data_IF_808191465760
#
_entry.id   IF_808191465760
#
_cell.length_a   1.000
_cell.length_b   1.000
_cell.length_c   1.000
_cell.angle_alpha   90.00
_cell.angle_beta   90.00
_cell.angle_gamma   90.00
#
_symmetry.space_group_name_H-M   'P 1'
#
loop_
_entity.id
_entity.type
_entity.pdbx_description
1 polymer ?
#
# COMPACT_ATOMS: atom_id res chain seq x y z
N UNK A 1 2.68 19.23 -39.61
CA UNK A 1 3.95 18.21 -38.89
C UNK A 1 3.68 18.78 -37.20
N UNK A 2 3.12 17.78 -36.65
CA UNK A 2 2.94 17.54 -35.34
C UNK A 2 4.47 17.16 -35.35
N UNK A 3 5.55 17.56 -33.84
CA UNK A 3 5.94 16.75 -33.49
C UNK A 3 6.08 15.71 -32.36
N UNK A 4 7.13 14.69 -32.67
CA UNK A 4 7.26 13.60 -32.18
C UNK A 4 6.93 13.41 -30.82
N UNK A 5 6.28 13.23 -29.94
CA UNK A 5 5.96 13.26 -28.59
C UNK A 5 4.72 12.46 -28.18
N UNK A 6 4.72 11.52 -27.92
CA UNK A 6 3.39 10.34 -27.17
C UNK A 6 3.06 11.05 -26.62
N UNK A 7 2.45 12.37 -26.52
CA UNK A 7 1.28 12.62 -25.19
C UNK A 7 -0.19 12.56 -26.33
N UNK A 8 -0.67 11.28 -25.84
CA UNK A 8 -2.28 10.80 -26.64
C UNK A 8 -3.15 11.68 -25.88
N UNK A 9 -3.83 12.76 -26.95
CA UNK A 9 -4.50 13.79 -26.67
C UNK A 9 -5.77 13.58 -26.60
N UNK A 10 -6.57 12.96 -25.76
CA UNK A 10 -7.72 12.08 -25.65
C UNK A 10 -9.17 12.74 -25.88
N UNK A 11 -8.66 14.27 -26.17
CA UNK A 11 -9.66 15.03 -26.35
C UNK A 11 -10.85 14.80 -27.65
N UNK A 12 -10.19 13.69 -28.49
CA UNK A 12 -10.91 13.94 -29.51
C UNK A 12 -10.96 12.21 -30.59
N UNK A 13 -11.10 11.32 -29.69
CA UNK A 13 -10.95 10.24 -29.90
C UNK A 13 -12.37 9.83 -29.59
N UNK A 14 -13.83 10.12 -30.11
CA UNK A 14 -14.53 8.91 -30.20
C UNK A 14 -14.00 7.61 -30.58
N UNK A 15 -13.43 6.85 -29.64
CA UNK A 15 -13.14 5.56 -29.65
C UNK A 15 -13.72 4.38 -29.77
N UNK A 16 -14.55 3.81 -30.87
CA UNK A 16 -15.37 2.80 -30.88
C UNK A 16 -15.01 1.54 -30.59
N UNK A 17 -13.58 1.54 -29.74
CA UNK A 17 -13.34 0.41 -29.47
C UNK A 17 -12.27 0.20 -28.39
N UNK A 18 -12.15 1.01 -27.50
CA UNK A 18 -11.11 0.59 -25.75
C UNK A 18 -12.24 0.09 -25.86
N UNK A 19 -11.55 -1.70 -25.29
CA UNK A 19 -11.98 -2.39 -24.75
C UNK A 19 -12.59 -2.00 -23.19
N UNK A 20 -13.91 -2.15 -22.85
CA UNK A 20 -15.08 -1.85 -21.72
C UNK A 20 -13.76 -1.95 -20.79
N UNK A 21 -12.94 -3.22 -20.50
CA UNK A 21 -11.85 -3.05 -19.43
C UNK A 21 -10.93 -2.34 -19.53
N UNK A 22 -10.32 -2.06 -20.24
CA UNK A 22 -9.44 -0.22 -20.56
C UNK A 22 -10.08 0.72 -19.55
N UNK A 23 -11.36 0.90 -20.21
CA UNK A 23 -11.89 2.09 -19.48
C UNK A 23 -12.24 2.04 -18.08
N UNK A 24 -12.71 0.80 -17.74
CA UNK A 24 -13.49 0.36 -16.50
C UNK A 24 -11.56 0.99 -15.46
N UNK A 25 -10.57 -0.36 -16.28
CA UNK A 25 -9.00 0.33 -15.19
C UNK A 25 -9.53 2.03 -15.51
N UNK A 26 -9.30 2.70 -16.46
CA UNK A 26 -8.86 3.65 -16.05
C UNK A 26 -9.23 4.71 -15.38
N UNK A 27 -11.07 4.38 -15.05
CA UNK A 27 -11.62 5.49 -14.25
C UNK A 27 -11.69 4.66 -12.52
N UNK A 28 -11.28 3.59 -12.73
CA UNK A 28 -10.99 2.97 -11.38
C UNK A 28 -9.21 3.63 -11.07
N UNK A 29 -8.27 3.99 -12.01
CA UNK A 29 -7.29 4.76 -11.29
C UNK A 29 -7.57 5.97 -11.12
N UNK A 30 -8.30 6.84 -11.59
CA UNK A 30 -8.19 8.41 -11.60
C UNK A 30 -9.24 8.62 -9.96
N UNK A 31 -10.27 7.23 -9.27
CA UNK A 31 -10.61 7.48 -8.57
C UNK A 31 -9.97 7.18 -7.24
N UNK A 32 -8.98 6.02 -7.92
CA UNK A 32 -7.78 5.44 -6.53
C UNK A 32 -6.67 6.83 -6.65
N UNK A 33 -6.00 7.40 -7.65
CA UNK A 33 -4.98 8.55 -7.65
C UNK A 33 -5.95 9.58 -6.77
N UNK A 34 -7.12 9.90 -6.40
CA UNK A 34 -8.12 11.02 -5.30
C UNK A 34 -7.63 10.80 -3.82
N UNK A 35 -7.56 9.07 -3.85
CA UNK A 35 -7.24 9.18 -2.78
C UNK A 35 -6.05 9.00 -2.14
N UNK A 36 -5.09 8.94 -3.24
CA UNK A 36 -3.79 8.49 -3.12
C UNK A 36 -3.34 10.41 -2.64
N UNK A 37 -3.67 11.23 -3.24
CA UNK A 37 -3.75 12.36 -3.57
C UNK A 37 -4.09 13.00 -2.12
N UNK A 38 -4.94 12.76 -1.41
CA UNK A 38 -5.79 12.96 0.02
C UNK A 38 -4.27 12.61 1.09
N UNK A 39 -3.73 11.35 0.53
CA UNK A 39 -2.95 10.47 1.52
C UNK A 39 -1.27 10.97 1.50
N UNK A 40 -0.84 11.98 0.11
CA UNK A 40 0.54 12.92 -0.11
C UNK A 40 1.37 11.24 -1.11
N UNK A 41 0.83 10.30 -1.48
CA UNK A 41 1.19 8.99 -2.09
C UNK A 41 1.55 9.14 -3.41
N UNK A 42 2.40 8.82 -3.96
CA UNK A 42 2.85 8.58 -5.55
C UNK A 42 3.34 7.46 -5.78
N UNK A 43 2.83 7.11 -7.00
CA UNK A 43 4.14 5.89 -7.86
C UNK A 43 4.59 6.18 -9.18
N UNK A 44 5.92 5.38 -9.09
CA UNK A 44 6.73 5.19 -10.15
C UNK A 44 6.34 4.65 -10.95
N UNK A 45 5.54 3.76 -11.05
CA UNK A 45 4.78 2.59 -12.08
C UNK A 45 3.37 2.09 -11.71
N UNK A 46 2.56 2.02 -12.70
CA UNK A 46 1.43 1.32 -12.54
C UNK A 46 1.08 0.15 -13.01
N UNK A 47 2.25 -0.83 -13.07
CA UNK A 47 2.12 -2.01 -13.67
C UNK A 47 1.52 -3.39 -12.99
N UNK A 48 0.23 -3.13 -12.88
CA UNK A 48 -0.92 -3.82 -12.31
C UNK A 48 -0.86 -5.28 -13.05
N UNK A 49 -1.52 -6.33 -12.43
CA UNK A 49 -1.58 -7.54 -12.57
C UNK A 49 -1.85 -8.17 -14.26
N UNK A 50 -2.77 -7.14 -14.67
CA UNK A 50 -2.51 -7.69 -16.11
C UNK A 50 -1.52 -7.45 -17.22
N UNK A 51 -0.67 -6.35 -16.52
CA UNK A 51 0.63 -5.83 -17.34
C UNK A 51 1.67 -7.46 -17.53
N UNK A 52 1.40 -8.19 -16.82
CA UNK A 52 2.24 -9.61 -16.45
C UNK A 52 1.77 -10.72 -17.41
N UNK A 53 0.21 -10.62 -17.90
CA UNK A 53 -0.26 -11.63 -18.11
C UNK A 53 0.32 -12.46 -19.65
N UNK A 54 1.01 -11.52 -20.54
CA UNK A 54 2.00 -11.93 -22.02
C UNK A 54 2.93 -12.61 -21.31
N UNK A 55 3.26 -12.51 -20.06
CA UNK A 55 4.80 -13.14 -19.74
C UNK A 55 4.62 -14.44 -18.84
N UNK A 56 3.30 -14.71 -18.57
CA UNK A 56 2.99 -16.42 -18.28
C UNK A 56 3.27 -17.11 -19.27
N UNK A 57 3.27 -17.25 -20.19
CA UNK A 57 3.77 -18.34 -21.60
C UNK A 57 5.55 -18.80 -20.96
N UNK A 58 6.03 -17.68 -20.70
CA UNK A 58 7.59 -17.84 -20.83
C UNK A 58 8.08 -18.81 -19.59
N UNK A 59 6.88 -18.16 -18.39
CA UNK A 59 6.81 -19.33 -16.89
C UNK A 59 7.22 -20.81 -17.55
N UNK A 60 5.99 -20.74 -17.89
CA UNK A 60 5.29 -21.92 -17.70
C UNK A 60 6.36 -23.14 -19.24
N UNK A 61 6.76 -22.34 -20.02
CA UNK A 61 7.80 -23.26 -20.87
C UNK A 61 9.00 -23.39 -19.91
N UNK A 62 9.49 -22.54 -19.03
CA UNK A 62 10.64 -22.69 -18.35
C UNK A 62 10.48 -23.74 -17.35
N UNK A 63 9.05 -23.58 -16.63
CA UNK A 63 8.98 -24.60 -15.86
C UNK A 63 9.27 -26.19 -16.55
N UNK A 64 8.49 -25.92 -17.51
CA UNK A 64 8.76 -27.82 -18.38
C UNK A 64 10.15 -28.15 -18.62
N UNK A 65 10.65 -27.23 -19.57
CA UNK A 65 11.93 -27.26 -19.76
C UNK A 65 12.81 -27.98 -18.40
N UNK A 66 12.63 -27.21 -17.26
CA UNK A 66 13.51 -27.58 -16.03
C UNK A 66 12.33 -29.09 -15.67
N UNK A 67 11.78 -29.49 -16.51
CA UNK A 67 10.80 -31.15 -15.22
C UNK A 67 10.25 -30.36 -14.17
N UNK A 68 9.51 -29.22 -13.39
CA UNK A 68 9.03 -28.85 -12.77
C UNK A 68 7.71 -29.29 -12.17
N UNK A 69 7.01 -29.45 -13.61
CA UNK A 69 5.48 -29.48 -14.00
C UNK A 69 5.29 -31.05 -13.56
N UNK A 70 4.19 -31.26 -12.90
CA UNK A 70 3.24 -32.80 -13.07
C UNK A 70 1.76 -31.80 -12.75
N UNK A 71 1.35 -33.30 -13.76
CA UNK A 71 -0.11 -32.92 -13.96
C UNK A 71 -0.94 -33.65 -12.81
N UNK A 72 -1.87 -33.12 -12.21
CA UNK A 72 -2.93 -33.29 -11.13
C UNK A 72 -3.88 -32.87 -11.54
N UNK A 73 -4.84 -33.87 -11.73
CA UNK A 73 -6.52 -33.68 -11.87
C UNK A 73 -6.53 -32.79 -13.18
N UNK A 74 -6.14 -32.86 -14.28
CA UNK A 74 -6.28 -32.05 -15.12
C UNK A 74 -4.87 -30.64 -14.92
N UNK A 75 -4.94 -30.16 -13.85
CA UNK A 75 -4.37 -29.08 -13.62
C UNK A 75 -2.93 -29.89 -13.36
N UNK A 76 -1.82 -28.46 -14.07
CA UNK A 76 -0.26 -28.89 -14.20
C UNK A 76 -0.05 -27.70 -12.95
N UNK A 77 1.16 -28.66 -11.97
CA UNK A 77 1.18 -28.04 -10.45
C UNK A 77 2.56 -28.13 -10.46
N UNK A 78 3.58 -27.45 -9.90
CA UNK A 78 4.84 -27.47 -9.02
C UNK A 78 4.29 -28.70 -7.77
N UNK A 79 4.90 -29.49 -7.32
CA UNK A 79 4.83 -29.93 -6.10
C UNK A 79 5.34 -29.55 -5.27
N UNK A 80 5.17 -29.23 -4.42
CA UNK A 80 5.52 -28.93 -2.64
C UNK A 80 5.55 -29.23 -1.95
N UNK A 81 5.45 -30.45 -1.77
CA UNK A 81 4.99 -31.39 -0.59
C UNK A 81 6.02 -32.01 -0.10
N UNK A 82 7.27 -32.01 -0.76
CA UNK A 82 8.66 -32.62 0.09
C UNK A 82 9.10 -31.02 0.51
N UNK A 83 8.33 -30.07 0.60
CA UNK A 83 8.84 -28.88 1.43
C UNK A 83 8.11 -28.53 2.53
N UNK A 84 7.28 -29.38 2.66
CA UNK A 84 6.16 -29.19 3.47
C UNK A 84 4.92 -28.37 3.43
N UNK A 85 4.55 -27.94 2.07
CA UNK A 85 3.69 -27.00 1.21
C UNK A 85 2.64 -27.73 0.71
N UNK A 86 1.57 -27.27 0.70
CA UNK A 86 0.86 -27.72 -0.86
C UNK A 86 1.14 -27.21 -2.37
N UNK A 87 0.99 -28.21 -3.36
CA UNK A 87 1.44 -27.96 -4.47
C UNK A 87 1.10 -25.92 -4.86
N UNK A 88 1.76 -25.88 -5.65
CA UNK A 88 1.69 -24.90 -6.13
C UNK A 88 1.19 -24.65 -7.71
N UNK A 89 -0.64 -24.40 -8.23
CA UNK A 89 -1.26 -24.83 -8.98
C UNK A 89 -0.46 -23.18 -10.15
N UNK A 90 -0.15 -24.18 -11.48
CA UNK A 90 0.39 -23.08 -12.47
C UNK A 90 -0.83 -22.85 -13.35
N UNK A 91 -1.20 -23.81 -13.80
CA UNK A 91 -2.11 -23.97 -14.92
C UNK A 91 -3.35 -25.06 -14.47
N UNK A 92 -4.77 -24.42 -14.41
CA UNK A 92 -6.00 -25.00 -14.31
C UNK A 92 -5.90 -25.81 -15.37
N UNK A 93 -7.38 -26.98 -15.31
CA UNK A 93 -7.46 -27.96 -15.96
C UNK A 93 -8.15 -27.53 -17.07
N UNK A 94 -8.54 -25.87 -17.76
CA UNK A 94 -9.28 -25.21 -18.79
C UNK A 94 -8.25 -24.83 -19.81
N UNK A 95 -6.67 -24.78 -18.98
CA UNK A 95 -5.46 -24.47 -19.55
C UNK A 95 -5.18 -22.95 -18.88
N UNK A 96 -6.26 -22.50 -17.97
CA UNK A 96 -5.76 -20.73 -17.37
C UNK A 96 -4.84 -21.18 -16.78
N UNK A 97 -3.72 -19.72 -16.50
CA UNK A 97 -3.01 -19.44 -15.61
C UNK A 97 -3.82 -19.32 -14.56
N UNK A 98 -2.77 -19.00 -13.60
CA UNK A 98 -3.40 -19.03 -12.01
C UNK A 98 -2.50 -17.12 -11.54
N UNK A 99 -2.69 -17.31 -10.57
CA UNK A 99 -2.22 -15.77 -9.60
C UNK A 99 -0.62 -16.32 -8.86
N UNK A 100 -0.65 -17.39 -9.14
CA UNK A 100 0.88 -17.98 -8.81
C UNK A 100 2.03 -17.66 -9.75
N UNK A 101 1.26 -18.13 -11.00
CA UNK A 101 2.39 -18.03 -12.64
C UNK A 101 2.75 -16.19 -12.95
N UNK A 102 1.35 -15.90 -12.56
CA UNK A 102 1.63 -14.44 -12.94
C UNK A 102 2.48 -14.03 -11.63
N UNK A 103 2.59 -14.19 -10.81
CA UNK A 103 3.38 -13.29 -9.57
C UNK A 103 4.79 -14.14 -9.75
N UNK A 104 4.89 -15.15 -10.33
CA UNK A 104 6.77 -15.76 -10.75
C UNK A 104 7.01 -14.90 -11.73
N UNK A 105 5.74 -14.39 -12.92
CA UNK A 105 5.81 -13.68 -14.35
C UNK A 105 6.35 -12.29 -13.67
N UNK A 106 5.56 -12.03 -13.07
CA UNK A 106 5.89 -10.29 -12.29
C UNK A 106 7.66 -10.51 -11.54
N UNK A 107 7.69 -11.34 -10.66
CA UNK A 107 9.26 -10.88 -10.03
C UNK A 107 10.06 -11.08 -11.03
N UNK A 108 9.89 -12.19 -11.80
CA UNK A 108 10.97 -12.50 -13.39
C UNK A 108 11.33 -11.16 -14.16
N UNK A 109 10.20 -10.68 -14.13
CA UNK A 109 10.44 -8.83 -15.00
C UNK A 109 10.77 -8.31 -13.75
N UNK A 110 10.73 -7.85 -13.09
CA UNK A 110 11.18 -6.92 -12.13
C UNK A 110 12.32 -7.00 -11.63
N UNK A 111 13.16 -8.60 -11.34
CA UNK A 111 14.41 -8.65 -11.22
C UNK A 111 15.47 -8.48 -12.69
N UNK A 112 14.94 -8.25 -13.93
CA UNK A 112 15.39 -8.55 -15.48
C UNK A 112 15.58 -6.99 -15.16
N UNK A 113 14.23 -5.75 -14.99
CA UNK A 113 13.65 -4.64 -15.73
C UNK A 113 14.31 -3.34 -14.36
N UNK A 114 14.54 -3.62 -13.40
CA UNK A 114 14.93 -2.69 -12.35
C UNK A 114 15.93 -3.16 -11.52
N UNK A 115 16.68 -4.60 -11.98
CA UNK A 115 17.68 -5.48 -11.36
C UNK A 115 17.76 -4.90 -9.75
N UNK A 116 16.82 -5.25 -8.76
CA UNK A 116 16.41 -4.75 -7.56
C UNK A 116 17.55 -5.68 -7.23
N UNK A 117 17.86 -4.65 -5.45
CA UNK A 117 18.91 -5.47 -4.44
C UNK A 117 18.08 -6.35 -3.49
N UNK A 118 16.37 -5.63 -3.41
CA UNK A 118 15.16 -5.97 -2.84
C UNK A 118 14.09 -5.75 -3.43
N UNK A 119 12.72 -6.47 -3.05
CA UNK A 119 11.93 -6.54 -3.86
C UNK A 119 10.74 -6.72 -2.76
N UNK A 120 10.19 -5.70 -1.96
CA UNK A 120 9.41 -5.70 -1.13
C UNK A 120 7.85 -5.99 -1.30
N UNK A 121 7.00 -6.61 -0.52
CA UNK A 121 6.00 -6.86 -1.18
C UNK A 121 5.01 -6.61 0.38
N UNK A 122 4.31 -5.73 0.32
CA UNK A 122 3.46 -5.16 1.40
C UNK A 122 1.98 -6.10 1.10
N UNK A 123 1.79 -6.77 1.82
CA UNK A 123 0.85 -7.81 1.15
C UNK A 123 -0.25 -8.34 2.60
N UNK A 124 -1.36 -8.38 2.77
CA UNK A 124 -2.06 -9.23 4.06
C UNK A 124 -1.52 -10.17 4.45
N UNK A 125 -1.68 -10.82 5.99
CA UNK A 125 -1.32 -12.13 6.05
C UNK A 125 -1.64 -13.44 5.71
N UNK A 126 -2.90 -13.31 5.06
CA UNK A 126 -3.39 -14.48 4.57
C UNK A 126 -3.13 -14.98 3.22
N UNK A 127 -1.77 -13.80 2.71
CA UNK A 127 -1.22 -14.61 1.58
C UNK A 127 0.40 -15.22 1.45
N UNK A 128 0.51 -15.37 3.40
CA UNK A 128 1.82 -16.30 3.82
C UNK A 128 2.23 -17.09 2.84
N UNK A 129 1.20 -18.40 2.85
CA UNK A 129 1.61 -19.42 1.99
C UNK A 129 1.35 -19.06 0.41
N UNK A 130 1.13 -18.42 -0.18
CA UNK A 130 1.43 -17.83 -1.30
C UNK A 130 2.32 -17.66 -2.24
N UNK A 131 2.97 -16.49 -1.08
CA UNK A 131 3.92 -16.08 -1.16
C UNK A 131 5.48 -17.59 -0.95
N UNK A 132 4.94 -18.11 0.27
CA UNK A 132 6.06 -19.19 0.64
C UNK A 132 5.90 -20.67 -1.00
N UNK A 133 4.44 -20.42 -1.48
CA UNK A 133 5.15 -21.42 -2.37
C UNK A 133 5.74 -20.90 -3.97
N UNK A 134 5.16 -19.72 -4.65
CA UNK A 134 5.88 -19.39 -5.63
C UNK A 134 7.22 -18.78 -5.17
N UNK A 135 7.84 -18.30 -4.13
CA UNK A 135 9.37 -18.39 -3.83
C UNK A 135 9.61 -19.54 -4.01
N UNK A 136 9.11 -20.63 -3.03
CA UNK A 136 9.68 -21.78 -3.69
C UNK A 136 9.98 -22.72 -5.18
N UNK A 137 8.90 -22.05 -5.88
CA UNK A 137 9.14 -22.49 -7.54
C UNK A 137 10.27 -21.60 -7.60
N UNK A 138 10.17 -20.08 -7.89
CA UNK A 138 11.84 -19.34 -8.34
C UNK A 138 13.05 -20.22 -7.95
N UNK A 139 12.93 -20.69 -6.42
CA UNK A 139 14.08 -21.40 -5.93
C UNK A 139 14.65 -22.47 -6.73
N UNK A 140 13.44 -23.83 -7.22
CA UNK A 140 13.66 -24.93 -8.17
C UNK A 140 13.54 -24.41 -9.24
N UNK A 141 13.29 -23.15 -9.96
CA UNK A 141 13.98 -22.75 -11.42
C UNK A 141 15.18 -22.36 -11.30
N UNK A 142 16.27 -22.06 -10.21
CA UNK A 142 17.65 -21.70 -10.21
C UNK A 142 17.51 -20.31 -10.01
N UNK A 143 16.42 -19.95 -9.46
CA UNK A 143 16.04 -18.13 -9.12
C UNK A 143 17.07 -17.91 -7.72
N UNK A 144 17.79 -17.71 -8.03
CA UNK A 144 18.92 -17.45 -6.25
C UNK A 144 18.40 -16.30 -5.47
N UNK A 145 17.89 -15.18 -6.50
CA UNK A 145 17.36 -14.09 -6.17
C UNK A 145 16.39 -14.14 -5.20
N UNK A 146 15.28 -15.03 -5.46
CA UNK A 146 14.20 -15.13 -5.05
C UNK A 146 14.21 -14.91 -3.13
N UNK A 147 15.27 -14.89 -2.22
CA UNK A 147 15.94 -14.72 -0.98
C UNK A 147 15.51 -13.18 -1.38
N UNK A 148 15.40 -12.27 -2.08
CA UNK A 148 15.59 -10.42 -1.72
C UNK A 148 13.94 -10.49 -2.01
N UNK A 149 13.62 -11.43 -2.47
CA UNK A 149 11.53 -10.85 -2.40
C UNK A 149 11.12 -11.19 -1.12
N UNK A 150 10.63 -9.94 -0.61
CA UNK A 150 10.65 -10.14 0.69
C UNK A 150 9.04 -9.42 0.74
N UNK A 151 8.50 -10.85 1.58
CA UNK A 151 6.87 -10.39 1.92
C UNK A 151 6.70 -9.75 3.56
N UNK A 152 6.41 -8.73 2.95
CA UNK A 152 5.86 -7.10 4.56
C UNK A 152 4.66 -7.99 5.10
N UNK A 153 4.10 -9.07 5.54
CA UNK A 153 2.70 -9.30 5.64
C UNK A 153 2.30 -7.74 6.74
N UNK A 154 0.95 -8.02 6.83
CA UNK A 154 -0.03 -7.07 7.41
C UNK A 154 -1.12 -7.70 7.94
N UNK A 155 -1.86 -7.36 9.07
CA UNK A 155 -3.00 -7.66 10.13
C UNK A 155 -4.38 -7.36 9.21
N UNK A 156 -4.92 -6.97 9.28
CA UNK A 156 -6.70 -6.96 9.10
C UNK A 156 -7.20 -5.61 9.90
N UNK A 157 -7.76 -4.69 9.77
CA UNK A 157 -8.36 -3.67 10.21
C UNK A 157 -9.99 -3.78 10.37
N UNK A 158 -10.59 -3.69 11.20
CA UNK A 158 -11.83 -4.10 11.30
C UNK A 158 -12.57 -2.67 12.04
N UNK A 159 -13.74 -2.14 11.90
CA UNK A 159 -14.90 -1.41 12.50
C UNK A 159 -15.13 -1.33 13.66
N UNK A 160 -15.41 -0.98 14.96
CA UNK A 160 -16.00 -1.20 15.88
C UNK A 160 -17.70 -2.11 15.40
N UNK A 161 -18.14 -2.70 16.11
CA UNK A 161 -19.49 -3.70 15.47
C UNK A 161 -19.23 -4.80 15.27
N UNK A 162 -17.57 -5.31 14.94
CA UNK A 162 -16.81 -6.86 14.60
C UNK A 162 -17.56 -6.86 13.27
N UNK A 163 -18.01 -5.75 11.87
CA UNK A 163 -18.33 -6.40 10.26
C UNK A 163 -16.65 -6.26 9.74
N UNK A 164 -16.48 -7.43 9.51
CA UNK A 164 -15.10 -7.59 9.16
C UNK A 164 -15.95 -7.10 7.45
N UNK A 165 -14.63 -6.12 7.12
CA UNK A 165 -15.39 -5.44 5.71
C UNK A 165 -14.73 -6.41 4.86
N UNK A 166 -15.70 -6.64 4.23
CA UNK A 166 -16.07 -7.61 3.07
C UNK A 166 -16.79 -7.19 2.00
N UNK A 167 -16.36 -7.03 0.41
CA UNK A 167 -16.58 -6.59 -0.75
C UNK A 167 -17.89 -7.45 -1.14
N UNK A 168 -17.30 -8.79 -0.46
CA UNK A 168 -18.33 -9.91 -1.32
C UNK A 168 -19.47 -10.07 -0.52
N UNK A 169 -19.80 -9.44 0.90
CA UNK A 169 -20.71 -9.35 1.53
C UNK A 169 -21.42 -8.06 1.48
N UNK A 170 -21.24 -6.83 0.38
CA UNK A 170 -21.53 -5.96 0.17
C UNK A 170 -21.19 -4.72 1.81
N UNK A 171 -20.42 -5.07 3.09
CA UNK A 171 -19.54 -3.91 3.48
C UNK A 171 -18.88 -3.59 3.19
N UNK A 172 -18.96 -2.50 2.95
CA UNK A 172 -17.39 -1.62 1.96
C UNK A 172 -17.52 -0.64 2.58
N UNK A 173 -16.30 -0.22 3.43
CA UNK A 173 -15.91 0.94 3.83
C UNK A 173 -15.01 1.23 2.85
N UNK A 174 -15.25 2.52 2.10
CA UNK A 174 -14.04 3.58 1.44
C UNK A 174 -13.09 4.06 1.82
N UNK A 175 -12.02 4.26 1.67
CA UNK A 175 -10.75 5.10 2.55
C UNK A 175 -10.71 6.13 2.41
N UNK A 176 -11.87 6.98 1.25
CA UNK A 176 -11.96 8.32 1.22
C UNK A 176 -13.49 8.35 2.55
N UNK A 177 -14.02 7.68 2.70
CA UNK A 177 -15.12 8.30 3.44
C UNK A 177 -14.38 8.22 5.04
N UNK A 178 -13.53 7.41 5.54
CA UNK A 178 -13.10 7.31 6.66
C UNK A 178 -11.90 8.76 6.61
N UNK A 179 -11.42 9.32 5.52
CA UNK A 179 -10.73 10.51 5.49
C UNK A 179 -10.88 11.41 5.87
N UNK A 180 -12.01 11.41 4.88
CA UNK A 180 -13.33 12.88 5.00
C UNK A 180 -13.96 12.54 6.57
N UNK A 181 -14.29 11.59 7.28
CA UNK A 181 -14.69 11.44 8.25
C UNK A 181 -13.85 12.02 9.47
N UNK A 182 -12.11 11.51 9.39
CA UNK A 182 -11.79 11.98 10.41
C UNK A 182 -11.43 13.72 10.08
N UNK A 183 -11.52 14.43 8.89
CA UNK A 183 -11.29 15.37 8.53
C UNK A 183 -12.00 16.14 9.42
N UNK A 184 -13.85 16.16 8.85
CA UNK A 184 -14.69 16.34 9.67
C UNK A 184 -14.85 16.70 10.99
N UNK A 185 -15.00 15.73 11.45
CA UNK A 185 -14.26 15.09 13.09
C UNK A 185 -13.54 16.11 13.70
N UNK A 186 -12.38 16.50 12.88
CA UNK A 186 -11.31 17.12 13.76
C UNK A 186 -11.61 18.89 13.39
N UNK A 187 -12.10 19.10 12.50
CA UNK A 187 -12.44 20.38 12.18
C UNK A 187 -13.64 20.78 13.77
N UNK A 188 -15.02 20.03 14.22
CA UNK A 188 -15.63 19.86 14.83
C UNK A 188 -14.60 20.26 16.34
N UNK A 189 -14.03 19.29 16.58
CA UNK A 189 -12.79 19.59 17.65
C UNK A 189 -12.30 20.45 17.99
N UNK A 190 -11.71 21.16 16.37
CA UNK A 190 -11.15 22.62 16.81
C UNK A 190 -12.30 23.63 16.95
N UNK A 191 -13.27 23.62 16.54
CA UNK A 191 -14.02 24.53 16.58
C UNK A 191 -14.27 25.09 17.83
N UNK A 192 -15.12 23.58 18.98
CA UNK A 192 -15.13 23.84 20.08
C UNK A 192 -13.60 24.39 20.72
N UNK A 193 -12.93 23.79 20.66
CA UNK A 193 -11.63 24.25 21.43
C UNK A 193 -11.14 25.65 20.90
N UNK A 194 -11.01 26.68 19.71
CA UNK A 194 -10.74 27.54 19.59
C UNK A 194 -11.31 27.95 18.38
N UNK A 195 -12.55 28.96 18.84
CA UNK A 195 -13.96 29.38 17.64
C UNK A 195 -12.88 30.67 16.78
N UNK A 196 -11.54 31.30 16.92
CA UNK A 196 -11.14 32.36 16.40
C UNK A 196 -10.05 31.97 15.88
N UNK A 197 -10.02 32.34 14.32
CA UNK A 197 -8.74 32.42 13.52
C UNK A 197 -7.30 31.77 13.37
N UNK A 198 -7.65 30.58 13.15
CA UNK A 198 -7.33 29.98 12.10
C UNK A 198 -8.10 29.44 11.05
N UNK A 199 -7.64 28.88 10.17
CA UNK A 199 -8.31 28.23 8.80
C UNK A 199 -8.15 27.02 9.29
N UNK A 200 -9.64 26.63 9.71
CA UNK A 200 -10.08 25.19 10.84
C UNK A 200 -10.13 24.01 9.19
N UNK A 201 -10.40 24.59 8.28
CA UNK A 201 -10.66 23.77 6.90
C UNK A 201 -9.22 22.88 6.21
N UNK A 202 -8.28 23.60 6.58
CA UNK A 202 -6.70 22.93 6.20
C UNK A 202 -6.02 22.48 6.86
N UNK A 203 -6.08 23.36 8.38
CA UNK A 203 -5.53 22.63 9.43
C UNK A 203 -6.11 21.28 10.28
N UNK A 204 -7.55 21.26 9.33
CA UNK A 204 -8.23 20.21 10.48
C UNK A 204 -8.21 18.64 8.83
N UNK A 205 -7.90 19.37 7.77
CA UNK A 205 -7.23 18.11 6.63
C UNK A 205 -6.00 17.75 7.09
N UNK A 206 -5.23 17.96 7.57
CA UNK A 206 -3.84 17.77 7.60
C UNK A 206 -3.40 17.27 9.49
N UNK A 207 -4.27 17.48 10.21
CA UNK A 207 -4.68 16.56 11.57
C UNK A 207 -5.71 15.40 11.54
N UNK A 208 -6.79 15.52 10.61
CA UNK A 208 -7.53 14.43 10.65
C UNK A 208 -6.59 13.21 10.09
N UNK A 209 -6.20 13.14 8.41
CA UNK A 209 -5.55 12.50 7.87
C UNK A 209 -4.06 12.23 8.74
N UNK A 210 -3.51 13.02 9.09
CA UNK A 210 -2.13 12.26 9.90
C UNK A 210 -2.51 11.63 11.45
N UNK A 211 -3.57 11.46 11.47
CA UNK A 211 -4.19 10.74 12.97
C UNK A 211 -4.71 9.46 11.97
N UNK A 212 -5.00 9.37 11.05
CA UNK A 212 -5.62 7.75 10.15
C UNK A 212 -4.20 7.41 10.02
N UNK A 213 -3.24 8.17 9.54
CA UNK A 213 -1.81 7.77 8.58
C UNK A 213 -1.27 7.15 10.42
N UNK A 214 -0.87 7.86 11.46
CA UNK A 214 -0.55 7.62 12.84
C UNK A 214 -1.05 6.25 13.56
N UNK A 215 -2.31 6.33 13.19
CA UNK A 215 -2.72 4.98 13.58
C UNK A 215 -2.28 3.52 12.99
N UNK A 216 -1.99 3.87 12.02
CA UNK A 216 -1.91 2.64 10.99
C UNK A 216 -0.65 2.41 11.23
N UNK A 217 0.61 3.14 11.40
CA UNK A 217 2.17 3.13 11.36
C UNK A 217 2.23 2.89 12.71
N UNK A 218 1.48 3.04 13.82
CA UNK A 218 1.65 2.96 15.16
C UNK A 218 1.44 1.89 15.89
N UNK A 219 0.51 0.54 14.98
CA UNK A 219 0.49 -0.51 15.67
C UNK A 219 1.44 -1.60 14.93
N UNK A 220 1.27 -2.52 15.69
CA UNK A 220 1.80 -3.43 15.47
C UNK A 220 1.17 -4.15 13.70
N UNK A 221 2.12 -4.04 12.92
CA UNK A 221 1.41 -4.27 11.63
C UNK A 221 0.72 -5.24 10.93
N UNK A 222 1.26 -6.98 12.16
CA UNK A 222 1.06 -7.97 11.80
C UNK A 222 -0.27 -8.73 12.78
N UNK A 223 -0.73 -7.57 13.57
CA UNK A 223 -1.80 -7.95 14.43
C UNK A 223 -3.39 -7.01 13.61
N UNK A 224 -4.10 -7.62 13.86
CA UNK A 224 -5.10 -7.32 13.35
C UNK A 224 -5.68 -5.96 14.44
N UNK A 225 -6.74 -5.52 14.23
CA UNK A 225 -7.09 -4.78 15.17
C UNK A 225 -8.12 -3.73 14.83
N UNK A 226 -9.23 -2.84 15.49
CA UNK A 226 -10.21 -2.20 15.80
C UNK A 226 -10.61 -1.10 15.26
N UNK A 227 -10.73 -0.60 14.41
CA UNK A 227 -10.14 1.34 14.46
C UNK A 227 -11.54 1.94 15.19
N UNK A 228 -11.06 2.96 16.09
CA UNK A 228 -11.95 3.37 17.24
C UNK A 228 -11.60 5.12 16.93
N UNK A 229 -12.51 5.88 16.64
CA UNK A 229 -12.85 7.21 16.37
C UNK A 229 -12.22 7.94 17.54
N UNK A 230 -12.24 7.26 18.62
CA UNK A 230 -11.67 8.08 20.05
C UNK A 230 -10.36 8.08 20.17
N UNK A 231 -9.75 6.66 19.63
CA UNK A 231 -8.98 6.72 19.85
C UNK A 231 -7.72 7.60 19.07
N UNK A 232 -8.13 7.24 17.77
CA UNK A 232 -7.69 7.96 16.61
C UNK A 232 -7.31 9.53 16.72
N UNK A 233 -8.51 9.91 17.32
CA UNK A 233 -8.72 11.63 17.37
C UNK A 233 -8.60 12.36 18.85
N UNK A 234 -7.91 11.54 19.55
CA UNK A 234 -7.75 12.16 20.86
C UNK A 234 -6.43 12.94 21.19
N UNK A 235 -6.12 13.68 21.43
CA UNK A 235 -5.45 14.74 21.88
C UNK A 235 -3.82 14.61 22.72
N UNK A 236 -4.66 13.48 23.66
CA UNK A 236 -3.94 13.47 24.85
C UNK A 236 -3.54 11.69 24.40
N UNK A 237 -2.33 11.33 24.77
CA UNK A 237 -1.65 10.40 24.48
C UNK A 237 -0.71 9.90 23.12
N UNK A 238 -0.77 8.50 23.00
CA UNK A 238 0.24 8.41 21.70
C UNK A 238 -0.34 8.30 20.15
N UNK A 239 -0.82 9.48 19.63
CA UNK A 239 -1.66 9.94 18.53
C UNK A 239 -1.35 10.85 18.31
N UNK A 240 -1.64 10.90 16.30
CA UNK A 240 -1.04 11.79 15.48
C UNK A 240 -0.99 13.37 15.85
N UNK A 241 -2.43 13.62 16.17
CA UNK A 241 -3.03 15.24 16.69
C UNK A 241 -1.73 15.24 18.12
N UNK A 242 -1.23 14.10 18.99
CA UNK A 242 -0.80 14.55 20.03
C UNK A 242 0.57 15.07 19.69
N UNK A 243 1.14 14.14 18.75
CA UNK A 243 2.86 14.54 17.71
C UNK A 243 2.82 15.99 17.64
N UNK A 244 1.46 16.27 16.81
CA UNK A 244 1.52 17.63 15.70
C UNK A 244 1.42 18.47 16.61
N UNK A 245 0.84 18.42 17.75
CA UNK A 245 0.44 19.91 18.54
C UNK A 245 1.58 19.95 19.61
N UNK A 246 2.41 18.52 19.98
CA UNK A 246 3.71 18.90 20.92
C UNK A 246 4.96 19.35 19.81
N UNK A 247 4.74 19.05 18.31
CA UNK A 247 5.64 20.13 17.46
C UNK A 247 5.22 21.58 17.32
N UNK A 248 4.13 21.78 17.21
CA UNK A 248 3.43 23.35 17.28
C UNK A 248 3.79 24.10 18.07
N UNK A 249 3.57 23.54 19.86
CA UNK A 249 4.44 23.65 20.77
C UNK A 249 5.56 24.12 20.89
N UNK A 250 6.53 23.23 20.46
CA UNK A 250 7.90 23.64 20.60
C UNK A 250 8.61 24.03 19.67
N UNK A 251 7.59 24.50 18.51
CA UNK A 251 8.10 25.69 17.70
C UNK A 251 7.38 26.90 18.09
N UNK A 252 6.56 26.96 19.08
CA UNK A 252 5.98 28.31 19.41
C UNK A 252 6.61 28.68 20.28
N UNK A 253 7.22 28.20 21.43
CA UNK A 253 8.61 28.39 22.09
C UNK A 253 9.81 28.99 21.56
N UNK A 254 10.64 28.17 19.99
CA UNK A 254 11.26 28.47 19.33
C UNK A 254 11.08 29.91 19.28
N UNK A 255 10.07 30.25 18.00
CA UNK A 255 9.51 31.94 17.89
C UNK A 255 9.55 32.89 19.10
N UNK A 256 9.19 32.25 20.34
CA UNK A 256 9.42 33.22 21.05
C UNK A 256 10.57 33.61 21.89
N UNK A 257 12.08 32.67 21.36
CA UNK A 257 13.36 32.91 22.30
C UNK A 257 13.74 33.86 21.66
N UNK A 258 14.58 34.72 22.53
CA UNK A 258 15.28 35.51 22.08
C UNK A 258 16.55 35.18 20.71
N UNK A 259 17.13 36.20 20.27
CA UNK A 259 18.37 35.85 19.64
C UNK A 259 19.63 35.18 20.66
N UNK A 260 19.84 35.72 21.47
CA UNK A 260 21.27 35.19 22.40
C UNK A 260 20.22 33.88 23.00
N UNK A 261 19.38 33.30 23.56
CA UNK A 261 18.67 32.14 23.59
C UNK A 261 18.81 31.26 22.23
N UNK A 262 18.47 31.94 21.15
CA UNK A 262 18.60 30.89 19.96
C UNK A 262 20.26 30.65 19.54
N UNK A 263 21.12 31.63 19.87
CA UNK A 263 22.29 31.45 19.34
C UNK A 263 22.67 30.44 20.89
N UNK A 264 22.23 30.37 22.11
CA UNK A 264 23.08 29.35 22.71
C UNK A 264 22.96 28.07 22.41
N UNK A 265 20.92 27.90 22.06
CA UNK A 265 20.51 26.78 21.76
C UNK A 265 21.68 26.15 20.82
N UNK A 266 21.99 27.18 19.44
CA UNK A 266 22.52 26.42 18.54
C UNK A 266 24.09 26.18 18.62
N UNK A 267 24.47 26.36 19.57
CA UNK A 267 25.99 25.85 19.71
C UNK A 267 26.26 25.07 20.95
N UNK A 268 24.80 24.05 21.58
CA UNK A 268 24.39 23.18 22.20
C UNK A 268 24.80 23.70 23.94
N UNK A 269 24.73 24.96 24.18
CA UNK A 269 25.20 25.68 25.67
C UNK A 269 23.92 25.58 25.80
N UNK A 270 23.25 24.18 26.58
CA UNK A 270 22.31 24.17 27.35
C UNK A 270 22.18 23.20 28.88
N UNK A 271 21.44 22.86 29.57
CA UNK A 271 21.92 22.08 30.97
C UNK A 271 21.08 20.91 30.44
N UNK A 272 22.19 19.90 30.22
CA UNK A 272 21.82 18.34 29.79
C UNK A 272 20.57 17.63 30.99
N UNK A 273 20.77 18.38 32.52
CA UNK A 273 19.76 17.69 33.68
C UNK A 273 18.71 18.01 33.38
N UNK A 274 18.16 18.77 32.33
CA UNK A 274 16.87 19.02 32.01
C UNK A 274 16.00 18.34 30.77
N UNK A 275 17.37 17.37 29.78
CA UNK A 275 16.64 16.95 28.72
C UNK A 275 16.62 15.07 28.98
#
# INVERSE_FOLDING_TARGET
MCPTGSTFCIRHFVVPAIPIAHQVAFESLQEFNRVYDMLGITFDSYAGESFYSDKMPAVIEELKEKKLLVESRGAQIVDLEPYGMTPAIITKSDGSSLYATRDIAAAIYRKEHYNFDKCIYVVASQQNLHFKQWKKVLELMGKEWQKDCIHIPFGLVSLEGGATLSTRKGNVVFLEDVLNEAVQKTAEIMKEKNPQGIDVDEVAKEVGIGAVIFQELSNNRIKDYVFNWDKVLNFDGETGPYVQYTHARACSVLRNATEEEMARIRKGDFDAKYI
#
